data_IF_498829698149
#
_entry.id   IF_498829698149
#
_cell.length_a   1.000
_cell.length_b   1.000
_cell.length_c   1.000
_cell.angle_alpha   90.00
_cell.angle_beta   90.00
_cell.angle_gamma   90.00
#
_symmetry.space_group_name_H-M   'P 1'
#
loop_
_entity.id
_entity.type
_entity.pdbx_description
1 polymer ?
#
# COMPACT_ATOMS: atom_id res chain seq x y z
N UNK A 1 3.76 10.20 3.76
CA UNK A 1 2.97 9.15 3.42
C UNK A 1 2.27 8.94 4.53
N UNK A 2 1.20 8.00 4.66
CA UNK A 2 0.23 7.49 5.88
C UNK A 2 -0.22 6.35 5.13
N UNK A 3 -1.25 5.39 6.21
CA UNK A 3 -1.72 4.62 5.97
C UNK A 3 -2.81 3.76 7.24
N UNK A 4 -3.68 4.11 6.60
CA UNK A 4 -5.66 3.99 6.62
C UNK A 4 -5.49 2.52 7.22
N UNK A 5 -6.42 2.17 8.02
CA UNK A 5 -7.42 0.78 8.15
C UNK A 5 -8.67 0.69 8.51
N UNK A 6 -9.84 0.15 8.18
CA UNK A 6 -11.20 0.06 8.30
C UNK A 6 -11.11 -1.50 8.58
N UNK A 7 -11.10 -1.71 9.90
CA UNK A 7 -11.40 -2.69 10.57
C UNK A 7 -13.07 -3.50 10.02
N UNK A 8 -13.87 -2.75 9.73
CA UNK A 8 -15.24 -3.26 9.24
C UNK A 8 -15.02 -4.14 8.29
N UNK A 9 -14.09 -3.86 7.15
CA UNK A 9 -14.07 -3.98 5.57
C UNK A 9 -12.62 -4.92 5.74
N UNK A 10 -11.66 -4.96 6.60
CA UNK A 10 -11.04 -5.19 6.38
C UNK A 10 -9.33 -4.54 5.70
N UNK A 11 -10.06 -3.10 4.94
CA UNK A 11 -9.78 -2.42 3.74
C UNK A 11 -8.21 -1.32 4.22
N UNK A 12 -7.25 -1.18 3.63
CA UNK A 12 -6.26 -0.67 4.19
C UNK A 12 -6.37 0.61 3.21
N UNK A 13 -6.25 1.85 3.37
CA UNK A 13 -5.50 2.95 2.29
C UNK A 13 -4.27 3.04 2.41
N UNK A 14 -3.03 3.25 1.62
CA UNK A 14 -1.86 4.05 1.89
C UNK A 14 -1.51 5.14 0.78
N UNK A 15 -1.21 6.44 1.82
CA UNK A 15 -1.79 7.17 0.41
C UNK A 15 -0.13 8.10 0.82
N UNK A 16 0.54 8.74 -0.64
CA UNK A 16 1.85 9.30 -0.26
C UNK A 16 1.75 10.36 -1.41
N UNK A 17 2.48 11.23 -1.44
CA UNK A 17 3.74 12.00 -2.69
C UNK A 17 4.17 10.96 -3.75
N UNK A 18 3.73 11.43 -5.12
CA UNK A 18 4.83 10.26 -6.02
C UNK A 18 6.02 9.55 -5.53
N UNK A 19 6.69 10.76 -5.17
CA UNK A 19 8.19 10.27 -4.75
C UNK A 19 8.02 9.12 -3.66
N UNK A 20 6.85 9.35 -2.90
CA UNK A 20 7.29 8.30 -1.85
C UNK A 20 6.26 6.85 -1.91
N UNK A 21 5.07 7.01 -2.96
CA UNK A 21 5.18 5.51 -3.46
C UNK A 21 6.01 5.39 -4.66
N UNK A 22 6.80 6.07 -5.25
CA UNK A 22 7.64 5.58 -6.10
C UNK A 22 9.29 4.59 -5.10
N UNK A 23 9.45 6.16 -3.77
CA UNK A 23 10.39 4.59 -2.85
C UNK A 23 9.68 3.18 -2.37
N UNK A 24 8.18 3.32 -2.08
CA UNK A 24 7.11 2.20 -1.90
C UNK A 24 7.80 0.92 -2.65
N UNK A 25 7.38 1.38 -4.37
CA UNK A 25 7.73 0.35 -4.95
C UNK A 25 9.07 -0.02 -5.03
N UNK A 26 9.92 0.65 -4.83
CA UNK A 26 11.62 0.55 -4.33
C UNK A 26 11.59 -0.81 -3.22
N UNK A 27 11.09 -0.40 -2.28
CA UNK A 27 10.97 -1.75 -0.85
C UNK A 27 10.33 -2.95 -1.62
N UNK A 28 9.19 -2.34 -2.45
CA UNK A 28 8.63 -3.92 -3.16
C UNK A 28 9.40 -4.86 -3.62
N UNK A 29 10.40 -3.74 -4.58
CA UNK A 29 11.21 -4.84 -5.80
C UNK A 29 12.14 -5.45 -4.94
N UNK A 30 13.09 -4.63 -3.95
CA UNK A 30 13.98 -4.92 -2.81
C UNK A 30 13.45 -6.23 -2.06
N UNK A 31 12.18 -6.22 -2.18
CA UNK A 31 12.03 -8.04 -1.38
C UNK A 31 12.09 -7.27 0.54
N UNK A 32 12.19 -6.17 0.42
CA UNK A 32 12.44 -6.32 2.06
C UNK A 32 12.71 -4.99 2.52
N UNK A 33 11.89 -4.24 3.69
CA UNK A 33 12.42 -3.07 4.28
C UNK A 33 10.92 -2.92 4.88
N UNK A 34 11.58 -1.78 6.04
CA UNK A 34 10.34 -1.21 7.10
C UNK A 34 9.88 0.17 6.94
N UNK A 35 9.08 1.05 6.57
CA UNK A 35 8.84 2.34 6.74
C UNK A 35 8.09 2.83 7.46
N UNK A 36 8.31 3.52 8.63
CA UNK A 36 8.06 4.51 9.77
C UNK A 36 6.66 5.40 9.24
N UNK A 37 5.39 5.30 10.10
CA UNK A 37 4.68 6.43 8.99
C UNK A 37 4.26 7.56 10.36
N UNK A 38 3.99 8.87 10.08
CA UNK A 38 4.09 9.93 10.96
C UNK A 38 2.18 9.50 11.45
N UNK A 39 2.17 9.96 12.53
CA UNK A 39 0.71 9.74 13.72
C UNK A 39 -0.60 10.45 12.21
N UNK A 40 -1.55 10.18 12.27
CA UNK A 40 -2.56 10.62 11.48
C UNK A 40 -3.98 11.05 12.88
N UNK A 41 -4.06 12.51 13.27
CA UNK A 41 -4.95 12.70 14.01
C UNK A 41 -6.31 11.94 14.42
N UNK A 42 -6.67 12.76 12.33
CA UNK A 42 -8.21 12.08 12.18
C UNK A 42 -8.13 11.01 11.44
N UNK A 43 -8.28 9.52 11.25
CA UNK A 43 -8.22 8.86 10.90
C UNK A 43 -9.60 8.76 9.68
N UNK A 44 -10.65 9.48 10.17
CA UNK A 44 -11.96 9.05 9.64
C UNK A 44 -11.72 9.33 7.72
N UNK A 45 -12.77 8.13 7.03
CA UNK A 45 -13.86 7.49 7.51
C UNK A 45 -13.40 6.48 7.89
N UNK A 46 -11.55 5.91 7.84
CA UNK A 46 -11.31 4.35 8.27
C UNK A 46 -10.90 4.81 10.20
N UNK A 47 -11.11 3.88 10.69
CA UNK A 47 -10.94 3.37 11.96
C UNK A 47 -9.83 3.86 12.93
N UNK A 48 -8.36 3.93 12.20
CA UNK A 48 -7.08 3.90 12.69
C UNK A 48 -5.87 4.01 11.92
N UNK A 49 -5.15 4.64 12.13
CA UNK A 49 -3.71 5.19 11.52
C UNK A 49 -2.97 3.83 11.65
N UNK A 50 -2.45 3.19 11.28
CA UNK A 50 -1.29 2.70 10.70
C UNK A 50 0.12 2.67 11.15
N UNK A 51 1.12 2.86 11.89
CA UNK A 51 2.37 2.97 12.33
C UNK A 51 3.67 2.61 11.43
N UNK A 52 3.26 1.67 10.64
CA UNK A 52 4.51 1.05 9.80
C UNK A 52 3.61 0.43 8.71
N UNK A 53 4.62 0.23 7.03
CA UNK A 53 4.43 -0.39 6.32
C UNK A 53 6.19 -1.49 5.98
N UNK A 54 5.72 -2.46 6.36
CA UNK A 54 6.62 -3.75 6.27
C UNK A 54 6.61 -4.90 5.29
N UNK A 55 7.28 -4.62 4.65
CA UNK A 55 8.30 -5.36 3.68
C UNK A 55 8.60 -6.02 3.81
N UNK A 56 8.38 -8.00 2.90
CA UNK A 56 9.26 -9.35 3.54
C UNK A 56 9.07 -10.03 2.22
N UNK A 57 10.68 -10.25 1.69
CA UNK A 57 10.60 -11.51 0.97
C UNK A 57 10.43 -12.98 1.65
N UNK A 58 9.86 -13.48 1.08
CA UNK A 58 9.26 -14.99 1.49
C UNK A 58 10.14 -15.84 -0.40
N UNK A 59 10.51 -16.78 0.39
CA UNK A 59 11.37 -17.82 -0.59
C UNK A 59 9.88 -18.12 -1.96
N UNK A 60 8.69 -18.01 -1.48
CA UNK A 60 7.62 -18.65 -2.29
C UNK A 60 6.48 -18.13 -2.06
N UNK A 61 5.55 -18.30 -2.84
CA UNK A 61 4.04 -17.64 -3.04
C UNK A 61 3.53 -16.26 -3.03
N UNK A 62 2.37 -16.38 -3.92
CA UNK A 62 2.00 -15.19 -4.09
C UNK A 62 2.01 -13.77 -2.94
N UNK A 63 2.36 -12.48 -3.72
CA UNK A 63 2.06 -12.12 -2.06
C UNK A 63 0.74 -11.53 -1.24
N UNK A 64 1.04 -11.82 0.30
CA UNK A 64 0.09 -11.63 1.04
C UNK A 64 -0.21 -10.11 1.43
N UNK A 65 -0.92 -9.29 1.46
CA UNK A 65 -1.47 -8.31 1.85
C UNK A 65 -2.43 -8.32 3.58
N UNK A 66 -1.78 -7.85 4.61
CA UNK A 66 -2.44 -8.17 5.74
C UNK A 66 -2.11 -7.11 6.95
N UNK A 67 -3.37 -6.80 7.66
CA UNK A 67 -2.74 -5.77 9.23
C UNK A 67 -2.24 -6.42 10.02
N UNK A 68 -1.37 -6.44 10.82
CA UNK A 68 -0.83 -6.93 11.85
C UNK A 68 -0.43 -6.01 13.27
N UNK A 69 -1.35 -5.85 13.78
CA UNK A 69 -1.70 -4.67 14.63
C UNK A 69 -1.56 -3.63 13.82
N UNK A 70 -0.65 -2.87 14.60
CA UNK A 70 -0.19 -1.73 13.91
C UNK A 70 0.92 -1.04 12.56
N UNK A 71 0.74 -2.11 12.24
CA UNK A 71 1.81 -2.55 10.72
C UNK A 71 0.93 -3.07 9.28
N UNK A 72 0.79 -2.63 8.53
CA UNK A 72 0.54 -2.89 7.14
C UNK A 72 1.75 -3.70 6.76
N UNK A 73 1.60 -4.65 6.21
CA UNK A 73 2.46 -6.40 6.21
C UNK A 73 2.38 -6.58 4.51
N UNK A 74 3.18 -6.37 3.73
CA UNK A 74 3.21 -6.88 2.41
C UNK A 74 4.14 -7.76 2.26
N UNK A 75 3.94 -9.01 1.53
CA UNK A 75 5.29 -10.52 1.53
C UNK A 75 4.78 -10.98 0.44
N UNK A 76 5.78 -11.63 -0.51
CA UNK A 76 5.84 -12.70 -1.30
C UNK A 76 7.04 -13.16 -2.22
N UNK A 77 7.17 -13.94 -3.10
CA UNK A 77 7.80 -14.52 -3.99
C UNK A 77 8.57 -13.00 -4.39
N UNK A 78 9.58 -12.61 -4.66
CA UNK A 78 10.06 -11.48 -5.59
C UNK A 78 9.55 -11.28 -7.15
N UNK A 79 8.71 -12.58 -7.78
CA UNK A 79 8.73 -12.04 -8.73
C UNK A 79 6.88 -11.56 -8.68
N UNK A 80 6.52 -12.03 -7.54
CA UNK A 80 5.13 -11.62 -7.29
C UNK A 80 5.25 -10.05 -6.94
N UNK A 81 6.10 -9.69 -5.82
CA UNK A 81 6.44 -8.66 -5.34
C UNK A 81 7.03 -7.62 -6.43
N UNK A 82 7.49 -8.12 -7.71
CA UNK A 82 8.30 -7.19 -8.72
C UNK A 82 6.78 -6.74 -9.18
N UNK A 83 5.46 -7.46 -9.13
CA UNK A 83 4.29 -7.27 -10.16
C UNK A 83 3.96 -5.81 -9.80
N UNK A 84 3.74 -6.42 -8.34
CA UNK A 84 3.30 -5.31 -6.99
C UNK A 84 3.91 -3.93 -7.13
N UNK A 85 5.33 -3.95 -7.15
CA UNK A 85 5.96 -2.78 -7.43
C UNK A 85 5.73 -2.20 -8.61
N UNK A 86 5.33 -2.64 -9.69
CA UNK A 86 5.29 -2.33 -11.11
C UNK A 86 4.17 -1.64 -11.33
N UNK A 87 2.95 -1.70 -10.97
CA UNK A 87 1.51 -1.41 -10.40
C UNK A 87 1.94 0.03 -9.81
N UNK A 88 2.42 0.00 -8.68
CA UNK A 88 2.54 1.03 -7.42
C UNK A 88 3.11 2.26 -8.42
N UNK A 89 4.50 1.66 -9.29
CA UNK A 89 5.62 2.58 -9.72
C UNK A 89 4.72 2.81 -10.97
N UNK A 90 4.33 2.44 -11.83
CA UNK A 90 3.13 2.93 -12.76
C UNK A 90 2.08 4.28 -12.54
N UNK A 91 1.51 3.06 -11.33
CA UNK A 91 0.75 4.43 -10.74
C UNK A 91 1.14 5.73 -10.18
N UNK A 92 1.97 6.14 -9.66
CA UNK A 92 2.81 7.16 -8.97
C UNK A 92 3.51 7.86 -10.27
N UNK A 93 3.41 7.11 -11.60
CA UNK A 93 4.41 7.99 -12.74
C UNK A 93 3.23 8.32 -13.53
N UNK A 94 2.26 8.02 -13.40
CA UNK A 94 1.22 8.21 -14.60
C UNK A 94 0.87 10.00 -14.66
N UNK A 95 1.10 10.66 -15.62
CA UNK A 95 1.01 12.02 -15.61
C UNK A 95 -0.41 12.65 -15.17
N UNK A 96 -1.64 11.68 -15.90
CA UNK A 96 -2.50 12.21 -15.66
C UNK A 96 -3.27 11.36 -14.46
N UNK A 97 -2.72 10.78 -13.75
CA UNK A 97 -3.21 10.70 -12.19
C UNK A 97 -2.78 11.73 -11.20
N UNK A 98 -3.93 11.73 -10.20
CA UNK A 98 -3.89 12.58 -9.32
C UNK A 98 -4.67 12.45 -8.10
N UNK A 99 -5.74 13.54 -7.22
CA UNK A 99 -5.80 13.05 -5.85
C UNK A 99 -7.07 12.19 -6.01
N UNK A 100 -8.25 12.32 -6.90
CA UNK A 100 -9.34 11.58 -7.36
C UNK A 100 -9.04 9.85 -7.67
N UNK A 101 -7.48 10.13 -8.30
CA UNK A 101 -7.35 8.02 -8.59
C UNK A 101 -6.89 7.50 -7.67
N UNK A 102 -7.07 6.27 -7.85
CA UNK A 102 -6.68 4.95 -6.66
C UNK A 102 -6.02 4.09 -7.38
N UNK A 103 -5.51 3.65 -7.28
CA UNK A 103 -5.16 1.87 -7.64
C UNK A 103 -5.83 0.97 -6.49
N UNK A 104 -6.28 -0.14 -6.83
CA UNK A 104 -7.10 -0.96 -6.44
C UNK A 104 -6.01 -2.42 -6.25
N UNK A 105 -5.72 -2.62 -5.38
CA UNK A 105 -5.15 -4.01 -5.11
C UNK A 105 -5.50 -5.46 -4.15
N UNK A 106 -6.65 -5.35 -5.32
CA UNK A 106 -7.78 -6.73 -4.46
C UNK A 106 -7.91 -8.35 -4.70
N UNK A 107 -7.86 -9.12 -4.04
CA UNK A 107 -7.76 -10.46 -4.86
C UNK A 107 -9.44 -10.87 -5.72
N UNK A 108 -9.11 -12.06 -6.87
CA UNK A 108 -10.24 -11.94 -6.88
C UNK A 108 -9.78 -13.37 -7.58
N UNK A 109 -10.82 -14.60 -8.01
CA UNK A 109 -10.55 -16.03 -8.30
C UNK A 109 -9.11 -15.77 -9.49
N UNK A 110 -8.76 -17.05 -9.36
CA UNK A 110 -7.42 -16.87 -10.30
C UNK A 110 -6.85 -16.25 -10.24
N UNK A 111 -6.88 -14.79 -9.11
CA UNK A 111 -5.94 -13.74 -9.37
C UNK A 111 -4.31 -14.32 -9.14
N UNK A 112 -2.87 -13.87 -10.29
CA UNK A 112 -1.76 -14.07 -10.77
C UNK A 112 -0.66 -13.80 -9.80
N UNK A 113 -0.62 -12.99 -9.03
CA UNK A 113 0.23 -12.65 -8.41
C UNK A 113 -0.29 -12.37 -6.76
N UNK A 114 -1.41 -12.13 -5.95
CA UNK A 114 -1.78 -12.14 -4.86
C UNK A 114 -2.52 -13.39 -4.43
N UNK A 115 -2.36 -13.44 -3.30
CA UNK A 115 -3.12 -14.35 -2.30
C UNK A 115 -4.33 -14.50 -2.15
N UNK A 116 -5.11 -15.45 -2.12
CA UNK A 116 -6.60 -15.62 -1.58
C UNK A 116 -7.15 -15.04 -0.35
N UNK A 117 -5.90 -14.73 0.64
CA UNK A 117 -6.32 -14.30 2.08
C UNK A 117 -6.17 -12.81 2.01
N UNK A 118 -4.95 -11.98 0.91
CA UNK A 118 -4.99 -10.62 1.23
C UNK A 118 -6.11 -9.97 1.43
N UNK A 119 -5.66 -9.08 2.37
CA UNK A 119 -7.03 -7.84 2.58
C UNK A 119 -6.73 -6.55 1.58
N UNK A 120 -7.64 -6.37 1.04
CA UNK A 120 -7.94 -5.16 0.01
C UNK A 120 -6.90 -4.50 0.51
N UNK A 121 -6.16 -3.60 -0.66
CA UNK A 121 -5.57 -2.41 -0.19
C UNK A 121 -5.87 -1.23 -1.42
N UNK A 122 -6.30 -0.38 -0.82
CA UNK A 122 -6.32 1.34 -1.85
C UNK A 122 -4.66 1.99 -1.98
N UNK A 123 -4.33 2.01 -2.82
CA UNK A 123 -3.34 3.06 -2.86
C UNK A 123 -3.84 4.09 -3.39
N UNK A 124 -3.64 5.48 -3.02
CA UNK A 124 -3.75 6.44 -3.40
C UNK A 124 -3.21 7.97 -3.21
N UNK A 125 -3.17 9.47 -3.89
CA UNK A 125 -2.04 10.22 -3.98
C UNK A 125 -2.71 10.52 -2.13
N UNK A 126 -1.92 11.47 -1.88
CA UNK A 126 -2.12 12.51 -0.63
C UNK A 126 -2.60 13.74 -1.39
N UNK A 127 -3.82 13.85 -0.77
CA UNK A 127 -4.41 15.43 -1.26
C UNK A 127 -3.63 15.86 -0.69
N UNK A 128 -3.48 17.48 -1.71
CA UNK A 128 -2.92 18.53 -1.20
C UNK A 128 -3.36 18.81 0.42
N UNK A 129 -2.49 19.40 1.26
CA UNK A 129 -2.93 19.72 2.26
C UNK A 129 -3.72 20.90 1.59
N UNK A 130 -4.52 21.28 2.25
CA UNK A 130 -5.15 22.52 2.27
C UNK A 130 -4.19 23.63 2.58
N UNK A 131 -3.43 24.50 1.47
CA UNK A 131 -2.82 25.54 1.24
C UNK A 131 -3.81 26.54 2.27
N UNK A 132 -3.27 26.48 3.66
CA UNK A 132 -4.30 27.74 4.49
C UNK A 132 -2.81 28.32 5.10
N UNK A 133 -2.35 29.50 4.41
CA UNK A 133 -1.57 30.37 5.12
C UNK A 133 -1.69 31.89 4.20
#
# INVERSE_FOLDING_TARGET
MRALYAETTGESLLSGTPAELLALAGLLREGGGDLALPPVADPAPYDRALAEVRVRHRATGKVRIRVDGGTLVIGGAPEYLAVLAESVAGFAADPDAGPRHHLHVEHFPDHFYLAGDSAPLVVGFSGDAPSGA
#
